data_IF_943671370260
#
_entry.id   IF_943671370260
#
_cell.length_a   1.000
_cell.length_b   1.000
_cell.length_c   1.000
_cell.angle_alpha   90.00
_cell.angle_beta   90.00
_cell.angle_gamma   90.00
#
_symmetry.space_group_name_H-M   'P 1'
#
loop_
_entity.id
_entity.type
_entity.pdbx_description
1 polymer ?
#
# COMPACT_ATOMS: atom_id res chain seq x y z
N UNK A 1 25.83 14.18 -18.96
CA UNK A 1 26.29 15.45 -19.20
C UNK A 1 27.20 16.25 -19.61
N UNK A 2 28.41 16.49 -18.00
CA UNK A 2 29.36 17.03 -17.93
C UNK A 2 30.71 16.07 -18.75
N UNK A 3 31.07 14.63 -19.07
CA UNK A 3 31.74 13.88 -19.78
C UNK A 3 31.35 14.46 -21.70
N UNK A 4 30.16 14.56 -21.73
CA UNK A 4 29.37 14.68 -23.05
C UNK A 4 30.16 16.33 -23.56
N UNK A 5 29.80 17.26 -22.86
CA UNK A 5 30.80 18.83 -22.92
C UNK A 5 31.65 18.75 -23.40
N UNK A 6 32.96 17.87 -22.06
CA UNK A 6 34.22 17.50 -22.61
C UNK A 6 34.51 17.63 -23.81
N UNK A 7 34.02 16.03 -24.13
CA UNK A 7 33.54 15.82 -25.63
C UNK A 7 33.79 16.68 -27.31
N UNK A 8 32.75 17.99 -26.56
CA UNK A 8 32.53 19.14 -27.38
C UNK A 8 33.87 20.02 -27.30
N UNK A 9 34.78 19.77 -26.67
CA UNK A 9 35.29 21.04 -26.84
C UNK A 9 35.35 22.46 -25.65
N UNK A 10 34.33 22.26 -24.85
CA UNK A 10 33.72 23.58 -24.30
C UNK A 10 34.42 23.74 -23.03
N UNK A 11 35.54 24.08 -22.67
CA UNK A 11 36.21 24.73 -21.43
C UNK A 11 35.20 25.50 -20.80
N UNK A 12 34.14 25.55 -19.87
CA UNK A 12 33.21 26.00 -18.96
C UNK A 12 34.26 25.96 -17.61
N UNK A 13 34.02 27.42 -17.23
CA UNK A 13 34.27 27.71 -15.62
C UNK A 13 33.86 26.80 -14.84
N UNK A 14 34.58 26.74 -13.24
CA UNK A 14 34.23 25.57 -12.46
C UNK A 14 32.89 25.95 -11.70
N UNK A 15 32.87 26.97 -11.75
CA UNK A 15 31.55 27.65 -11.32
C UNK A 15 30.16 27.14 -12.09
N UNK A 16 30.19 27.12 -13.07
CA UNK A 16 29.29 26.96 -14.53
C UNK A 16 29.16 25.32 -14.15
N UNK A 17 30.13 24.70 -14.05
CA UNK A 17 30.23 23.21 -14.17
C UNK A 17 29.76 22.78 -12.78
N UNK A 18 29.91 23.59 -11.48
CA UNK A 18 28.89 22.98 -10.32
C UNK A 18 27.41 23.19 -10.20
N UNK A 19 27.15 24.61 -10.95
CA UNK A 19 26.02 24.78 -10.94
C UNK A 19 24.92 23.78 -11.83
N UNK A 20 25.63 23.24 -13.21
CA UNK A 20 25.11 22.27 -14.08
C UNK A 20 25.20 21.33 -13.09
N UNK A 21 26.22 20.48 -12.76
CA UNK A 21 26.20 19.52 -11.87
C UNK A 21 24.86 19.54 -10.98
N UNK A 22 24.86 20.74 -10.07
CA UNK A 22 23.85 21.06 -9.10
C UNK A 22 22.33 20.87 -9.93
N UNK A 23 21.98 21.55 -10.85
CA UNK A 23 20.76 21.36 -11.78
C UNK A 23 20.73 20.18 -12.15
N UNK A 24 21.87 19.40 -12.85
CA UNK A 24 21.37 17.86 -13.30
C UNK A 24 20.73 17.10 -11.92
N UNK A 25 21.51 16.96 -10.77
CA UNK A 25 21.37 16.35 -9.61
C UNK A 25 19.69 16.56 -9.41
N UNK A 26 19.39 18.04 -8.98
CA UNK A 26 18.19 18.53 -9.08
C UNK A 26 17.03 18.02 -10.17
N UNK A 27 17.28 17.77 -11.25
CA UNK A 27 16.37 17.00 -12.13
C UNK A 27 16.77 16.17 -11.90
N UNK A 28 17.05 15.40 -12.14
CA UNK A 28 17.43 13.58 -11.73
C UNK A 28 16.52 13.62 -10.75
N UNK A 29 16.98 13.95 -9.33
CA UNK A 29 15.82 14.09 -7.73
C UNK A 29 14.27 14.62 -8.07
N UNK A 30 14.12 15.76 -9.01
CA UNK A 30 12.83 15.79 -9.09
C UNK A 30 11.80 15.00 -10.25
N UNK A 31 12.77 13.97 -11.12
CA UNK A 31 12.09 12.95 -11.73
C UNK A 31 11.66 11.73 -10.77
N UNK A 32 12.77 11.85 -9.50
CA UNK A 32 12.69 10.39 -9.01
C UNK A 32 11.62 10.70 -7.88
N UNK A 33 11.31 11.88 -7.37
CA UNK A 33 10.25 12.81 -6.74
C UNK A 33 9.11 12.35 -7.38
N UNK A 34 8.74 12.59 -8.58
CA UNK A 34 7.62 13.03 -9.43
C UNK A 34 7.34 11.61 -9.87
N UNK A 35 7.98 10.43 -9.86
CA UNK A 35 7.67 9.45 -10.44
C UNK A 35 7.75 7.56 -9.39
N UNK A 36 6.74 6.89 -9.88
CA UNK A 36 6.75 5.45 -8.94
C UNK A 36 8.08 4.95 -9.48
N UNK A 37 9.11 4.35 -8.99
CA UNK A 37 10.30 4.13 -8.67
C UNK A 37 10.44 2.34 -9.13
N UNK A 38 9.61 1.70 -8.83
CA UNK A 38 9.34 0.61 -8.96
C UNK A 38 10.22 -0.38 -9.98
N UNK A 39 9.06 -0.07 -11.46
CA UNK A 39 9.24 -0.65 -12.45
C UNK A 39 10.83 -0.87 -12.95
N UNK A 40 11.01 0.84 -12.88
CA UNK A 40 13.06 1.19 -13.44
C UNK A 40 13.65 0.42 -12.59
N UNK A 41 13.23 0.20 -10.94
CA UNK A 41 14.51 -0.48 -10.32
C UNK A 41 13.99 -1.97 -10.05
N UNK A 42 12.80 -2.55 -10.80
CA UNK A 42 13.11 -3.90 -11.17
C UNK A 42 13.76 -4.24 -12.21
N UNK A 43 13.69 -3.45 -13.22
CA UNK A 43 14.27 -3.37 -14.92
C UNK A 43 16.10 -3.53 -14.47
N UNK A 44 16.40 -2.83 -13.70
CA UNK A 44 17.57 -2.28 -13.21
C UNK A 44 18.27 -3.93 -12.45
N UNK A 45 17.32 -3.89 -11.57
CA UNK A 45 18.17 -5.48 -10.74
C UNK A 45 17.76 -6.71 -12.00
N UNK A 46 17.06 -7.04 -12.74
CA UNK A 46 16.99 -8.17 -13.72
C UNK A 46 18.28 -7.73 -14.29
N UNK A 47 18.84 -6.63 -15.10
CA UNK A 47 19.80 -6.78 -15.62
C UNK A 47 20.93 -6.84 -14.67
N UNK A 48 21.19 -6.24 -13.70
CA UNK A 48 22.33 -6.65 -12.99
C UNK A 48 22.60 -8.36 -12.76
N UNK A 49 21.28 -8.78 -12.13
CA UNK A 49 21.16 -10.18 -12.46
C UNK A 49 21.58 -10.78 -13.86
N UNK A 50 21.35 -10.80 -14.71
CA UNK A 50 21.31 -11.14 -15.92
C UNK A 50 23.38 -11.17 -16.06
N UNK A 51 23.55 -9.99 -15.86
CA UNK A 51 25.16 -9.55 -16.09
C UNK A 51 25.92 -10.43 -14.88
N UNK A 52 25.82 -10.74 -13.68
CA UNK A 52 25.96 -11.65 -12.65
C UNK A 52 26.26 -12.80 -13.04
N UNK A 53 25.15 -12.97 -13.91
CA UNK A 53 25.25 -14.60 -14.55
C UNK A 53 25.99 -14.32 -16.02
N UNK A 54 26.95 -13.68 -16.41
CA UNK A 54 27.87 -13.65 -17.40
C UNK A 54 26.72 -13.61 -18.61
N UNK A 55 25.59 -13.60 -18.49
CA UNK A 55 24.20 -13.18 -19.60
C UNK A 55 24.20 -11.70 -20.32
N UNK A 56 24.82 -11.37 -21.68
CA UNK A 56 24.85 -9.83 -21.86
C UNK A 56 23.73 -9.67 -22.87
N UNK A 57 22.64 -9.26 -21.82
CA UNK A 57 21.86 -8.30 -22.79
C UNK A 57 21.74 -7.05 -22.23
N UNK A 58 21.31 -6.91 -23.52
CA UNK A 58 20.86 -5.13 -23.63
C UNK A 58 19.80 -4.76 -22.66
N UNK A 59 20.19 -3.96 -21.75
CA UNK A 59 18.81 -3.20 -21.07
C UNK A 59 17.64 -2.91 -21.84
N UNK A 60 17.58 -2.86 -23.30
CA UNK A 60 16.90 -2.25 -23.93
C UNK A 60 15.64 -3.97 -23.79
N UNK A 61 16.17 -4.97 -23.97
CA UNK A 61 16.30 -6.06 -24.17
C UNK A 61 14.69 -6.94 -23.24
N UNK A 62 15.98 -6.31 -21.66
CA UNK A 62 15.11 -6.58 -20.68
C UNK A 62 13.59 -6.05 -20.51
N UNK A 63 13.82 -4.55 -20.62
CA UNK A 63 12.07 -3.71 -20.73
C UNK A 63 11.47 -4.22 -21.54
N UNK A 64 11.35 -4.84 -22.24
CA UNK A 64 10.58 -5.08 -23.50
C UNK A 64 9.86 -5.97 -23.09
N UNK A 65 11.10 -7.71 -22.39
CA UNK A 65 10.37 -8.68 -21.87
C UNK A 65 9.64 -8.73 -20.68
N UNK A 66 9.90 -7.44 -19.84
CA UNK A 66 9.47 -7.66 -18.41
C UNK A 66 8.39 -7.79 -18.32
N UNK A 67 7.19 -7.46 -19.21
CA UNK A 67 5.45 -7.29 -18.84
C UNK A 67 5.33 -9.25 -19.33
N UNK A 68 5.51 -9.36 -20.30
CA UNK A 68 5.03 -10.73 -20.74
C UNK A 68 6.32 -11.65 -19.08
N UNK A 69 7.43 -11.71 -18.68
CA UNK A 69 8.05 -11.96 -17.67
C UNK A 69 7.10 -12.20 -16.45
N UNK A 70 6.47 -10.77 -15.83
CA UNK A 70 5.75 -10.60 -14.89
C UNK A 70 4.22 -11.21 -15.10
N UNK A 71 3.99 -11.22 -16.40
CA UNK A 71 2.60 -12.14 -16.73
C UNK A 71 2.53 -13.44 -16.30
N UNK A 72 3.63 -14.19 -16.90
CA UNK A 72 3.91 -15.59 -16.45
C UNK A 72 3.77 -15.67 -14.76
N UNK A 73 4.31 -14.50 -13.57
CA UNK A 73 4.70 -14.57 -12.63
C UNK A 73 2.83 -14.55 -12.10
N UNK A 74 2.07 -13.62 -12.60
CA UNK A 74 0.95 -13.29 -12.24
C UNK A 74 -0.09 -15.05 -12.97
N UNK A 75 -0.08 -15.53 -13.42
CA UNK A 75 -0.43 -16.92 -13.37
C UNK A 75 0.05 -17.79 -12.26
N UNK A 76 0.82 -18.09 -12.04
CA UNK A 76 1.58 -18.66 -10.20
C UNK A 76 0.78 -17.82 -9.67
N UNK A 77 0.91 -17.11 -9.29
CA UNK A 77 0.32 -15.93 -8.18
C UNK A 77 -1.53 -16.70 -8.56
N UNK A 78 -1.82 -15.94 -8.71
CA UNK A 78 -3.86 -16.73 -9.54
C UNK A 78 -3.95 -17.74 -9.20
N UNK A 79 -3.17 -18.82 -9.49
CA UNK A 79 -2.66 -20.48 -8.87
C UNK A 79 -2.99 -20.51 -7.46
N UNK A 80 -2.04 -19.60 -6.93
CA UNK A 80 -1.51 -19.62 -5.00
C UNK A 80 -2.95 -19.21 -4.51
N UNK A 81 -3.46 -17.91 -5.39
CA UNK A 81 -4.72 -17.33 -4.46
C UNK A 81 -6.14 -18.26 -4.36
N UNK A 82 -6.45 -18.64 -5.57
CA UNK A 82 -7.51 -19.32 -6.29
C UNK A 82 -7.69 -20.71 -4.94
N UNK A 83 -6.29 -21.63 -5.07
CA UNK A 83 -5.73 -22.25 -4.48
C UNK A 83 -6.76 -22.49 -2.96
N UNK A 84 -6.29 -21.42 -2.32
CA UNK A 84 -6.10 -20.53 -0.71
C UNK A 84 -7.78 -20.29 -0.81
N UNK A 85 -8.56 -20.15 -1.79
CA UNK A 85 -10.31 -19.96 -1.66
C UNK A 85 -10.97 -21.33 -1.61
N UNK A 86 -10.45 -22.34 -2.08
CA UNK A 86 -11.31 -23.37 -2.48
C UNK A 86 -10.66 -24.85 -2.61
N UNK A 87 -9.94 -25.09 -3.58
CA UNK A 87 -9.43 -26.41 -4.15
C UNK A 87 -7.79 -26.14 -5.27
N UNK A 88 -7.12 -27.50 -5.31
CA UNK A 88 -5.93 -26.97 -6.29
C UNK A 88 -6.95 -27.02 -7.66
N UNK A 89 -7.77 -27.57 -8.03
CA UNK A 89 -8.45 -27.94 -9.88
C UNK A 89 -8.65 -26.37 -9.75
N UNK A 90 -9.86 -26.05 -9.07
CA UNK A 90 -10.30 -24.40 -9.21
C UNK A 90 -8.76 -23.40 -9.76
N UNK A 91 -7.74 -23.50 -9.10
CA UNK A 91 -6.79 -23.01 -8.81
C UNK A 91 -5.81 -23.39 -10.48
N UNK A 92 -6.05 -24.05 -10.99
CA UNK A 92 -5.43 -24.32 -12.22
C UNK A 92 -5.81 -23.51 -13.16
N UNK A 93 -7.74 -24.21 -13.38
CA UNK A 93 -8.59 -23.74 -14.05
C UNK A 93 -8.26 -21.57 -13.62
N UNK A 94 -7.92 -21.21 -12.99
CA UNK A 94 -8.32 -19.77 -13.15
C UNK A 94 -6.90 -18.97 -13.64
N UNK A 95 -6.08 -20.11 -13.25
CA UNK A 95 -4.36 -19.76 -13.56
C UNK A 95 -4.57 -19.76 -15.36
N UNK A 96 -5.26 -21.13 -15.78
CA UNK A 96 -5.42 -20.68 -16.97
C UNK A 96 -5.91 -19.90 -18.06
N UNK A 97 -7.33 -19.29 -17.57
CA UNK A 97 -7.85 -18.41 -17.99
C UNK A 97 -7.27 -17.17 -17.69
N UNK A 98 -6.25 -17.00 -17.02
CA UNK A 98 -6.04 -14.95 -16.58
C UNK A 98 -4.58 -15.68 -17.35
N UNK A 99 -3.63 -16.54 -18.04
CA UNK A 99 -2.96 -16.73 -18.66
C UNK A 99 -3.40 -16.12 -20.18
N UNK A 100 -4.79 -16.43 -20.57
CA UNK A 100 -4.90 -15.66 -22.10
C UNK A 100 -6.26 -14.92 -22.24
N UNK A 101 -6.39 -14.03 -20.96
CA UNK A 101 -7.38 -13.47 -21.23
C UNK A 101 -6.91 -11.72 -21.70
N UNK A 102 -7.84 -11.26 -23.02
CA UNK A 102 -7.26 -10.41 -23.91
C UNK A 102 -7.47 -8.87 -22.63
N UNK A 103 -8.16 -8.90 -22.15
CA UNK A 103 -8.02 -7.36 -20.77
C UNK A 103 -6.52 -7.32 -20.43
N UNK A 104 -5.94 -8.46 -19.83
CA UNK A 104 -4.64 -8.31 -19.32
C UNK A 104 -3.40 -8.22 -20.28
N UNK A 105 -3.51 -9.66 -21.60
CA UNK A 105 -2.81 -9.32 -22.55
C UNK A 105 -2.65 -7.58 -23.18
N UNK A 106 -3.30 -7.10 -23.11
CA UNK A 106 -4.04 -5.66 -23.54
C UNK A 106 -2.67 -4.85 -23.22
N UNK A 107 -2.45 -4.99 -21.63
CA UNK A 107 -1.36 -4.11 -20.89
C UNK A 107 -0.42 -4.82 -20.61
N UNK A 108 -0.43 -5.86 -21.13
CA UNK A 108 0.89 -6.85 -20.60
C UNK A 108 1.64 -7.34 -21.59
N UNK A 109 1.24 -6.86 -23.28
CA UNK A 109 2.03 -7.11 -24.34
C UNK A 109 3.39 -6.96 -24.18
N UNK A 110 4.94 -8.06 -25.39
CA UNK A 110 5.74 -7.53 -25.15
C UNK A 110 6.10 -6.21 -25.86
N UNK A 111 6.79 -5.46 -25.63
CA UNK A 111 7.55 -4.55 -25.65
C UNK A 111 6.81 -3.12 -24.77
N UNK A 112 5.12 -3.48 -24.41
CA UNK A 112 4.49 -2.50 -23.52
C UNK A 112 5.37 -2.15 -22.15
N UNK A 113 6.38 -1.21 -22.12
CA UNK A 113 7.13 -1.25 -21.38
C UNK A 113 6.08 -0.12 -19.73
N UNK A 114 4.95 -0.40 -19.33
CA UNK A 114 4.25 0.36 -18.55
C UNK A 114 4.27 0.13 -17.17
N UNK A 115 3.29 0.90 -16.42
CA UNK A 115 3.50 0.19 -14.90
C UNK A 115 2.43 -0.93 -14.70
N UNK A 116 1.32 -0.79 -15.08
CA UNK A 116 0.34 -2.04 -15.31
C UNK A 116 0.95 -3.53 -15.22
N UNK A 117 1.43 -3.86 -16.07
CA UNK A 117 1.88 -5.29 -16.13
C UNK A 117 2.72 -5.66 -15.00
N UNK A 118 3.62 -5.11 -14.30
CA UNK A 118 4.12 -5.84 -12.85
C UNK A 118 3.14 -5.22 -11.45
N UNK A 119 2.38 -3.90 -12.23
CA UNK A 119 1.14 -3.55 -11.05
C UNK A 119 0.51 -4.82 -10.95
N UNK A 120 -0.31 -5.42 -11.61
CA UNK A 120 -1.46 -6.98 -11.45
C UNK A 120 -0.70 -7.31 -10.79
N UNK A 121 0.45 -8.22 -11.22
CA UNK A 121 0.99 -9.19 -10.55
C UNK A 121 1.29 -8.69 -8.90
N UNK A 122 1.64 -7.74 -8.17
CA UNK A 122 2.15 -6.83 -7.05
C UNK A 122 0.71 -7.03 -6.20
N UNK A 123 -0.79 -6.46 -7.15
CA UNK A 123 -1.57 -6.38 -6.42
C UNK A 123 -2.39 -8.11 -5.76
N UNK A 124 -2.00 -8.54 -7.02
CA UNK A 124 -2.41 -10.81 -6.64
C UNK A 124 -1.43 -10.65 -5.03
N UNK A 125 0.05 -10.63 -5.43
CA UNK A 125 0.31 -10.94 -4.47
C UNK A 125 0.41 -10.36 -3.48
N UNK A 126 -0.15 -9.59 -3.26
CA UNK A 126 -0.89 -8.49 -2.01
C UNK A 126 -2.08 -9.58 -1.48
N UNK A 127 -3.08 -9.83 -2.22
CA UNK A 127 -4.21 -10.31 -1.71
C UNK A 127 -3.96 -11.74 -1.54
N UNK A 128 -2.76 -12.50 -2.11
CA UNK A 128 -2.80 -13.79 -1.90
C UNK A 128 -2.19 -13.66 -0.07
N UNK A 129 -1.05 -13.19 0.42
CA UNK A 129 -0.25 -12.87 1.50
C UNK A 129 -1.66 -12.39 2.10
N UNK A 130 -2.44 -10.96 2.11
CA UNK A 130 -3.62 -10.89 3.19
C UNK A 130 -4.30 -12.12 3.40
N UNK A 131 -4.86 -12.89 2.50
CA UNK A 131 -6.09 -13.65 2.94
C UNK A 131 -4.88 -14.72 3.78
N UNK A 132 -4.19 -15.24 2.97
CA UNK A 132 -3.01 -16.25 4.13
C UNK A 132 -2.82 -15.98 5.08
N UNK A 133 -2.12 -14.20 5.40
CA UNK A 133 -2.49 -14.04 7.15
C UNK A 133 -3.68 -13.58 7.60
N UNK A 134 -4.67 -14.01 7.27
CA UNK A 134 -6.05 -13.59 7.72
C UNK A 134 -6.70 -15.03 8.10
N UNK A 135 -5.93 -16.14 7.41
CA UNK A 135 -6.26 -17.38 7.61
C UNK A 135 -5.43 -18.36 8.63
N UNK A 136 -4.18 -17.91 8.94
CA UNK A 136 -3.04 -17.84 9.61
C UNK A 136 -2.92 -17.38 11.04
N UNK A 137 -2.76 -15.99 10.89
CA UNK A 137 -3.30 -15.23 12.11
C UNK A 137 -1.74 -15.11 12.56
N UNK A 138 -0.84 -15.19 11.73
CA UNK A 138 0.88 -14.95 12.35
C UNK A 138 1.02 -13.30 11.44
N UNK A 139 1.48 -12.83 12.46
CA UNK A 139 2.40 -11.53 11.89
C UNK A 139 3.37 -11.72 10.80
N UNK A 140 4.07 -12.84 10.54
CA UNK A 140 5.12 -13.00 9.25
C UNK A 140 4.11 -12.73 7.82
N UNK A 141 3.24 -13.85 7.78
CA UNK A 141 2.30 -13.21 6.65
C UNK A 141 1.82 -12.01 6.60
N UNK A 142 1.21 -11.07 7.73
CA UNK A 142 0.84 -9.90 7.69
C UNK A 142 2.22 -8.50 7.03
N UNK A 143 3.46 -9.18 7.75
CA UNK A 143 4.47 -8.48 7.18
C UNK A 143 4.94 -8.56 5.81
N UNK A 144 4.79 -9.82 5.61
CA UNK A 144 4.95 -10.15 3.97
C UNK A 144 3.68 -9.69 2.96
N UNK A 145 2.96 -9.59 3.58
CA UNK A 145 1.30 -8.66 3.19
C UNK A 145 1.61 -6.86 2.47
N UNK A 146 2.38 -6.98 4.13
CA UNK A 146 2.58 -4.91 3.83
C UNK A 146 4.33 -5.08 3.02
N UNK A 147 5.27 -5.83 2.60
CA UNK A 147 6.42 -5.69 1.65
C UNK A 147 5.48 -5.59 0.63
N UNK A 148 4.94 -7.22 0.48
CA UNK A 148 3.97 -6.93 -1.22
C UNK A 148 3.05 -5.42 -1.26
N UNK A 149 2.54 -4.89 -0.78
CA UNK A 149 1.91 -4.11 -0.65
C UNK A 149 3.07 -2.79 -0.65
N UNK A 150 3.74 -2.33 0.05
CA UNK A 150 5.23 -1.31 -0.16
C UNK A 150 5.62 -1.96 -1.75
N UNK A 151 5.87 -2.81 -2.51
CA UNK A 151 6.48 -3.26 -3.84
C UNK A 151 5.01 -2.84 -4.81
N UNK A 152 3.84 -3.01 -4.50
CA UNK A 152 2.80 -2.27 -5.13
C UNK A 152 3.03 -0.69 -4.86
N UNK A 153 2.98 0.53 -4.10
CA UNK A 153 3.06 1.18 -3.84
C UNK A 153 3.62 1.83 -4.67
N UNK A 154 5.32 1.49 -4.96
CA UNK A 154 6.16 1.65 -5.88
C UNK A 154 6.45 1.56 -6.98
N UNK A 155 5.02 0.55 -7.21
CA UNK A 155 5.10 0.34 -8.90
C UNK A 155 4.57 1.14 -9.01
N UNK A 156 3.03 0.86 -9.05
CA UNK A 156 1.72 2.06 -9.14
C UNK A 156 0.85 2.90 -8.34
N UNK A 157 0.32 3.71 -9.01
CA UNK A 157 -0.86 4.55 -8.12
C UNK A 157 -2.06 3.77 -7.23
N UNK A 158 -2.22 2.65 -8.09
CA UNK A 158 -3.41 1.84 -7.55
C UNK A 158 -3.29 1.49 -6.38
N UNK A 159 -2.29 1.10 -5.68
CA UNK A 159 -2.48 0.95 -4.24
C UNK A 159 -3.43 1.97 -3.58
N UNK A 160 -3.72 2.65 -3.87
CA UNK A 160 -5.07 3.34 -3.21
C UNK A 160 -6.38 2.64 -3.13
N UNK A 161 -6.29 1.54 -3.98
CA UNK A 161 -7.49 0.41 -4.25
C UNK A 161 -7.37 -0.84 -3.28
N UNK A 162 -6.09 -0.70 -3.28
CA UNK A 162 -5.90 -2.05 -2.29
C UNK A 162 -5.70 -1.36 -0.68
N UNK A 163 -5.48 -0.24 -0.42
CA UNK A 163 -5.98 -0.14 1.23
C UNK A 163 -7.44 0.62 1.11
N UNK A 164 -7.81 0.55 0.50
CA UNK A 164 -9.37 1.22 0.90
C UNK A 164 -10.13 -0.33 0.63
N UNK A 165 -9.74 -1.79 -0.26
CA UNK A 165 -10.73 -2.83 0.15
C UNK A 165 -10.16 -3.64 1.27
N UNK A 166 -9.17 -3.38 1.40
CA UNK A 166 -8.33 -4.42 2.74
C UNK A 166 -9.59 -4.26 4.41
N UNK A 167 -9.46 -2.69 4.70
CA UNK A 167 -10.47 -1.80 5.35
C UNK A 167 -11.55 -2.81 5.59
N UNK A 168 -12.25 -2.25 4.26
CA UNK A 168 -13.47 -2.76 3.32
C UNK A 168 -13.78 -4.40 3.81
N UNK A 169 -12.97 -4.76 3.50
CA UNK A 169 -12.96 -6.42 4.25
C UNK A 169 -13.33 -6.95 5.51
N UNK A 170 -12.60 -6.09 6.41
CA UNK A 170 -12.14 -5.96 7.82
C UNK A 170 -13.43 -5.39 8.49
N UNK A 171 -14.09 -4.21 8.05
CA UNK A 171 -15.67 -3.64 8.25
C UNK A 171 -16.63 -4.92 8.56
N UNK A 172 -16.37 -5.62 6.85
CA UNK A 172 -17.67 -6.42 6.48
C UNK A 172 -17.56 -7.83 7.80
N UNK A 173 -16.34 -8.11 7.93
CA UNK A 173 -15.62 -9.21 8.83
C UNK A 173 -16.87 -8.76 9.97
N UNK A 174 -16.47 -7.40 10.71
CA UNK A 174 -17.37 -7.10 11.58
C UNK A 174 -18.73 -6.90 11.99
N UNK A 175 -18.98 -6.38 10.95
CA UNK A 175 -20.42 -6.38 10.68
C UNK A 175 -21.35 -7.48 10.83
N UNK A 176 -20.58 -8.85 9.93
CA UNK A 176 -21.25 -10.34 9.59
C UNK A 176 -20.74 -11.01 11.36
N UNK A 177 -20.37 -10.57 12.29
CA UNK A 177 -19.97 -11.17 13.24
C UNK A 177 -18.69 -11.77 13.56
N UNK A 178 -17.97 -12.00 12.73
CA UNK A 178 -16.48 -12.85 12.43
C UNK A 178 -15.89 -12.31 12.22
N UNK A 179 -15.43 -11.43 13.35
CA UNK A 179 -14.49 -10.70 13.95
C UNK A 179 -13.54 -11.62 14.92
N UNK A 180 -12.15 -11.55 14.98
CA UNK A 180 -11.88 -12.80 15.43
C UNK A 180 -9.88 -12.19 15.75
N UNK A 181 -9.55 -12.55 17.02
CA UNK A 181 -7.68 -11.86 17.19
C UNK A 181 -7.04 -12.08 15.71
N UNK A 182 -7.33 -13.11 15.06
CA UNK A 182 -6.33 -13.29 14.00
C UNK A 182 -6.15 -12.16 12.54
N UNK A 183 -7.79 -11.52 13.01
CA UNK A 183 -7.86 -10.63 11.72
C UNK A 183 -7.42 -9.50 12.59
N UNK A 184 -7.51 -8.95 13.68
CA UNK A 184 -6.97 -8.00 14.43
C UNK A 184 -5.45 -7.98 14.06
N UNK A 185 -4.95 -8.95 14.24
CA UNK A 185 -3.18 -9.06 14.66
C UNK A 185 -2.81 -8.43 13.05
N UNK A 186 -3.33 -9.62 11.89
CA UNK A 186 -3.44 -9.26 10.64
C UNK A 186 -3.48 -8.11 10.24
N UNK A 187 -4.22 -7.32 10.12
CA UNK A 187 -4.75 -5.72 9.66
C UNK A 187 -3.70 -4.89 10.45
N UNK A 188 -3.90 -5.04 12.11
CA UNK A 188 -3.00 -3.89 12.49
C UNK A 188 -1.73 -3.83 12.31
N UNK A 189 -0.71 -5.19 11.81
CA UNK A 189 0.25 -5.17 11.43
C UNK A 189 0.60 -4.70 10.14
N UNK A 190 -0.21 -5.28 9.37
CA UNK A 190 -0.48 -4.88 7.92
C UNK A 190 -0.52 -3.43 7.67
N UNK A 191 -1.20 -2.41 8.45
CA UNK A 191 -1.74 -1.25 8.66
C UNK A 191 -0.53 -0.23 8.81
N UNK A 192 -0.25 -0.86 9.91
CA UNK A 192 1.13 0.06 10.44
C UNK A 192 2.31 -0.07 9.89
N UNK A 193 2.94 -1.54 9.61
CA UNK A 193 4.22 -1.73 9.00
C UNK A 193 3.99 -1.05 7.00
N UNK A 194 2.73 -1.13 6.61
CA UNK A 194 2.37 -1.07 5.47
C UNK A 194 2.88 0.94 5.36
N UNK A 195 1.61 1.28 5.99
CA UNK A 195 1.67 2.87 6.05
C UNK A 195 2.99 3.89 6.09
N UNK A 196 4.09 2.84 7.22
CA UNK A 196 4.84 3.46 7.27
C UNK A 196 6.13 2.84 6.25
N UNK A 197 5.95 2.09 5.60
CA UNK A 197 6.47 1.57 4.11
C UNK A 197 6.15 2.72 3.00
N UNK A 198 5.09 2.96 3.05
CA UNK A 198 4.58 3.81 1.76
C UNK A 198 4.95 5.35 1.90
N UNK A 199 4.85 5.48 2.94
CA UNK A 199 5.23 7.34 3.26
C UNK A 199 6.74 7.20 3.21
N UNK A 200 8.00 5.94 2.70
CA UNK A 200 9.13 6.00 2.33
C UNK A 200 9.46 6.33 1.02
N UNK A 201 8.45 6.24 0.07
CA UNK A 201 8.41 6.64 -1.21
C UNK A 201 8.09 8.36 -1.53
N UNK A 202 9.11 8.95 -2.19
CA UNK A 202 9.04 10.29 -1.81
C UNK A 202 7.76 10.94 -2.75
N UNK A 203 7.16 10.31 -3.55
CA UNK A 203 6.43 10.64 -4.78
C UNK A 203 4.98 10.19 -3.65
N UNK A 204 5.18 9.76 -2.66
CA UNK A 204 3.62 9.87 -1.82
C UNK A 204 3.91 10.40 -0.79
N UNK A 205 4.80 10.44 0.17
CA UNK A 205 5.18 11.01 1.17
C UNK A 205 4.06 11.26 2.27
N UNK A 206 3.60 12.20 2.58
CA UNK A 206 2.75 12.00 4.03
C UNK A 206 1.20 12.01 3.41
N UNK A 207 1.04 11.92 2.25
CA UNK A 207 -0.53 11.47 1.91
C UNK A 207 -1.05 10.45 2.22
N UNK A 208 -0.34 9.22 3.03
CA UNK A 208 -1.09 8.48 3.38
C UNK A 208 -1.65 9.01 5.27
N UNK A 209 -1.59 10.10 5.64
CA UNK A 209 -2.23 10.67 6.21
C UNK A 209 -2.93 11.70 6.38
N UNK A 210 -2.81 12.61 5.37
CA UNK A 210 -3.17 13.81 4.81
C UNK A 210 -4.48 13.78 3.71
N UNK A 211 -4.15 12.25 3.34
CA UNK A 211 -5.52 12.35 1.81
C UNK A 211 -6.63 11.82 2.40
N UNK A 212 -8.00 12.22 2.13
CA UNK A 212 -9.20 11.82 2.38
C UNK A 212 -9.26 9.88 1.96
N UNK A 213 -8.47 9.49 0.71
CA UNK A 213 -7.69 8.48 0.14
C UNK A 213 -8.01 7.38 1.06
N UNK A 214 -7.03 7.87 2.13
CA UNK A 214 -6.58 7.08 3.52
C UNK A 214 -7.02 6.85 4.53
N UNK A 215 -7.88 7.55 5.21
CA UNK A 215 -9.19 7.68 5.99
C UNK A 215 -9.62 6.26 6.49
N UNK A 216 -10.35 5.75 5.23
CA UNK A 216 -10.96 4.87 5.33
C UNK A 216 -10.31 3.48 6.03
N UNK A 217 -8.92 3.88 5.91
CA UNK A 217 -7.89 2.72 6.72
C UNK A 217 -7.31 2.87 8.09
N UNK A 218 -7.33 4.41 8.29
CA UNK A 218 -7.31 4.72 9.51
C UNK A 218 -8.29 4.53 10.67
N UNK A 219 -9.29 4.55 9.80
CA UNK A 219 -10.90 4.94 10.31
C UNK A 219 -11.51 3.59 10.71
N UNK A 220 -11.13 2.10 10.12
CA UNK A 220 -11.19 0.86 10.62
C UNK A 220 -10.04 0.77 11.67
N UNK A 221 -8.83 0.92 11.28
CA UNK A 221 -7.78 1.03 12.32
C UNK A 221 -7.98 1.39 13.66
N UNK A 222 -8.61 2.60 14.06
CA UNK A 222 -9.20 3.20 14.92
C UNK A 222 -10.55 2.22 15.70
N UNK A 223 -11.23 1.64 14.61
CA UNK A 223 -12.19 0.99 14.83
C UNK A 223 -12.08 -0.55 15.56
N UNK A 224 -11.05 -0.70 15.13
CA UNK A 224 -10.29 -2.55 15.25
C UNK A 224 -9.35 -2.42 16.89
N UNK A 225 -9.08 -1.83 17.38
CA UNK A 225 -8.59 -1.41 18.58
C UNK A 225 -9.59 -1.24 19.77
N UNK A 226 -10.59 -0.35 19.12
CA UNK A 226 -11.38 -0.03 19.81
C UNK A 226 -12.98 -1.56 20.22
N UNK A 227 -12.68 -1.73 19.21
CA UNK A 227 -13.48 -3.27 19.53
C UNK A 227 -12.73 -4.46 20.13
N UNK A 228 -11.17 -5.00 19.85
CA UNK A 228 -10.64 -5.31 20.71
C UNK A 228 -10.42 -5.22 22.05
N UNK A 229 -10.37 -3.32 22.55
CA UNK A 229 -10.22 -3.19 23.62
C UNK A 229 -11.63 -3.26 24.53
N UNK A 230 -12.82 -3.26 23.96
CA UNK A 230 -14.17 -3.66 24.61
C UNK A 230 -14.36 -5.10 24.83
N UNK A 231 -13.94 -5.98 23.56
CA UNK A 231 -13.83 -7.57 24.06
C UNK A 231 -13.50 -7.77 24.89
N UNK A 232 -11.73 -7.40 25.42
CA UNK A 232 -11.11 -7.31 26.44
C UNK A 232 -11.54 -7.07 27.61
N UNK A 233 -12.23 -5.83 27.63
CA UNK A 233 -12.92 -5.45 29.05
C UNK A 233 -14.04 -6.75 29.37
N UNK A 234 -15.06 -6.77 28.72
CA UNK A 234 -15.74 -7.81 28.59
C UNK A 234 -15.45 -9.45 28.89
N UNK A 235 -14.06 -9.42 28.41
CA UNK A 235 -13.88 -10.99 29.14
C UNK A 235 -12.95 -11.02 30.89
N UNK A 236 -12.58 -9.38 30.82
CA UNK A 236 -11.91 -9.43 32.76
C UNK A 236 -12.98 -8.65 33.32
N UNK A 237 -14.60 -8.33 33.34
CA UNK A 237 -15.22 -7.82 33.74
C UNK A 237 -16.76 -8.44 34.38
N UNK A 238 -17.60 -8.43 35.20
CA UNK A 238 -18.74 -8.80 35.31
C UNK A 238 -19.61 -8.32 34.26
N UNK A 239 -20.78 -8.45 33.84
CA UNK A 239 -22.12 -7.85 33.11
C UNK A 239 -22.29 -6.42 33.69
N UNK A 240 -22.14 -6.46 34.94
CA UNK A 240 -22.64 -5.88 35.63
C UNK A 240 -22.18 -4.27 35.75
N UNK A 241 -20.57 -5.25 36.21
CA UNK A 241 -19.69 -4.10 36.06
C UNK A 241 -18.85 -3.34 34.81
N UNK A 242 -19.60 -4.21 33.89
CA UNK A 242 -19.66 -3.54 32.28
C UNK A 242 -20.42 -2.58 32.07
N UNK A 243 -21.41 -2.82 32.50
CA UNK A 243 -22.31 -1.73 32.37
C UNK A 243 -22.00 -0.51 32.45
N UNK A 244 -21.57 -0.71 34.51
CA UNK A 244 -21.67 0.81 35.31
C UNK A 244 -20.43 1.32 34.50
N UNK A 245 -19.28 0.53 33.84
CA UNK A 245 -18.27 1.63 33.47
C UNK A 245 -18.99 1.99 32.11
N UNK A 246 -19.39 1.52 31.30
CA UNK A 246 -19.93 1.79 29.65
C UNK A 246 -20.61 3.23 30.32
N UNK A 247 -21.57 3.01 30.92
CA UNK A 247 -23.50 4.24 31.34
C UNK A 247 -21.89 5.19 32.10
N UNK A 248 -20.95 5.37 33.09
CA UNK A 248 -19.98 5.91 33.44
C UNK A 248 -19.03 6.89 32.25
N UNK A 249 -18.57 5.58 31.09
CA UNK A 249 -17.87 6.47 29.82
C UNK A 249 -18.62 7.42 29.40
N UNK A 250 -20.02 7.04 28.86
CA UNK A 250 -20.96 7.52 28.36
C UNK A 250 -21.02 9.28 28.66
N UNK A 251 -21.28 9.13 30.28
CA UNK A 251 -21.83 10.31 30.79
C UNK A 251 -20.82 11.23 30.75
N UNK A 252 -19.45 10.49 31.64
CA UNK A 252 -18.03 10.97 31.08
C UNK A 252 -17.91 11.70 29.56
N UNK A 253 -18.36 11.07 28.56
CA UNK A 253 -18.07 12.14 26.86
C UNK A 253 -18.94 13.19 27.01
N UNK A 254 -19.98 12.89 27.66
CA UNK A 254 -21.37 14.34 27.83
C UNK A 254 -21.12 15.16 28.13
N UNK A 255 -20.44 14.82 29.65
CA UNK A 255 -20.13 16.07 30.31
C UNK A 255 -18.92 16.56 29.74
N UNK A 256 -18.11 16.02 28.93
CA UNK A 256 -16.35 16.80 28.74
C UNK A 256 -17.20 17.23 27.45
N UNK A 257 -17.69 17.10 26.59
CA UNK A 257 -18.26 17.67 25.39
C UNK A 257 -19.07 19.00 25.92
N UNK A 258 -19.96 18.75 26.72
CA UNK A 258 -20.73 20.28 27.12
C UNK A 258 -19.76 21.21 27.85
N UNK A 259 -18.61 20.80 28.59
CA UNK A 259 -17.72 21.91 29.48
C UNK A 259 -16.85 22.25 27.71
N UNK A 260 -16.25 21.18 27.41
CA UNK A 260 -15.63 22.05 25.97
C UNK A 260 -16.56 22.96 25.15
N UNK A 261 -17.89 22.30 24.72
CA UNK A 261 -18.40 23.34 23.95
C UNK A 261 -19.18 24.61 24.77
N UNK A 262 -19.36 24.38 26.07
CA UNK A 262 -19.59 25.62 27.05
C UNK A 262 -18.55 26.41 27.40
N UNK A 263 -17.08 25.85 27.41
CA UNK A 263 -16.04 26.74 27.37
C UNK A 263 -15.58 27.48 26.35
N UNK A 264 -15.72 27.02 24.73
CA UNK A 264 -15.64 27.54 23.76
C UNK A 264 -16.74 28.72 23.01
N UNK A 265 -17.95 28.31 23.58
CA UNK A 265 -18.93 29.32 23.42
C UNK A 265 -18.60 30.60 24.14
N UNK A 266 -18.12 30.36 25.16
CA UNK A 266 -17.61 31.60 26.44
C UNK A 266 -16.22 32.17 26.10
N UNK A 267 -15.62 31.60 25.64
CA UNK A 267 -14.08 32.26 24.77
C UNK A 267 -14.19 33.18 23.49
N UNK A 268 -15.63 32.99 22.99
CA UNK A 268 -15.99 34.00 21.51
C UNK A 268 -15.40 33.15 20.08
N UNK A 269 -14.59 32.32 20.29
CA UNK A 269 -14.23 32.00 19.15
C UNK A 269 -15.29 31.47 17.80
N UNK A 270 -16.45 30.78 18.26
CA UNK A 270 -17.24 30.47 17.16
C UNK A 270 -18.15 31.91 16.90
N UNK A 271 -18.66 32.40 16.23
CA UNK A 271 -19.89 32.90 16.19
C UNK A 271 -21.04 32.47 16.37
N UNK A 272 -22.22 32.88 16.86
CA UNK A 272 -23.31 32.56 16.93
C UNK A 272 -24.01 32.90 15.90
N UNK A 273 -24.46 30.94 15.51
CA UNK A 273 -25.56 30.66 14.15
C UNK A 273 -26.71 32.50 14.04
N UNK A 274 -26.04 32.88 13.22
CA UNK A 274 -27.26 34.32 12.22
C UNK A 274 -28.41 33.21 12.11
N UNK A 275 -29.28 33.13 12.52
CA UNK A 275 -30.39 32.58 12.09
C UNK A 275 -30.96 33.61 11.13
N UNK A 276 -30.99 33.51 9.87
CA UNK A 276 -31.59 34.10 8.85
C UNK A 276 -32.54 32.99 8.11
#
# INVERSE_FOLDING_TARGET
MVALLKAHGLRMSTEKQETLLKLSILSLAAILCTIYPGLMVTSAVLYHLAWLINVTIDIRNVCVFLAPFFSSLTTIITYLLTKELRDSASGLVAAAMIAIVPGYISRSVAGSYDNEGIAIFCMLLTYYMWIKAVKTGTIFWATLAALAYFYMVSSWGGYVFLINLIPLHVITLMATGRFSHRIYVAYSTLYCVGTVLSMQISFVGFQPVQSSEHMLALGVFGLCQLHSFVDYLRSRMSKEDFDTLFQAMVVGTAVISAVVGGALTLTGEYSQWNES
#
